data_IF_780821278013
#
_entry.id   IF_780821278013
#
_cell.length_a   1.000
_cell.length_b   1.000
_cell.length_c   1.000
_cell.angle_alpha   90.00
_cell.angle_beta   90.00
_cell.angle_gamma   90.00
#
_symmetry.space_group_name_H-M   'P 1'
#
loop_
_entity.id
_entity.type
_entity.pdbx_description
1 polymer ?
#
# COMPACT_ATOMS: atom_id res chain seq x y z
N UNK A 1 3.04 -22.99 84.99
CA UNK A 1 4.84 -22.48 84.50
C UNK A 1 4.04 -22.39 82.67
N UNK A 2 4.05 -21.51 81.90
CA UNK A 2 4.02 -20.95 80.61
C UNK A 2 2.90 -21.90 80.03
N UNK A 3 1.82 -20.81 79.11
CA UNK A 3 2.14 -19.62 78.68
C UNK A 3 0.64 -20.02 77.97
N UNK A 4 -0.35 -18.42 77.90
CA UNK A 4 -1.62 -18.38 77.23
C UNK A 4 -1.66 -18.59 75.62
N UNK A 5 -2.52 -18.83 74.95
CA UNK A 5 -3.42 -18.27 74.13
C UNK A 5 -4.43 -18.41 72.93
N UNK A 6 -5.17 -17.01 72.95
CA UNK A 6 -6.64 -17.06 72.76
C UNK A 6 -7.03 -17.51 71.53
N UNK A 7 -8.14 -17.89 71.26
CA UNK A 7 -9.24 -17.34 69.83
C UNK A 7 -9.25 -17.48 68.86
N UNK A 8 -10.11 -18.14 68.27
CA UNK A 8 -10.61 -17.48 66.46
C UNK A 8 -11.21 -18.71 65.64
N UNK A 9 -12.51 -19.05 65.85
CA UNK A 9 -13.77 -19.34 65.20
C UNK A 9 -14.03 -18.42 63.68
N UNK A 10 -14.10 -19.81 62.72
CA UNK A 10 -14.38 -18.95 61.52
C UNK A 10 -15.26 -20.00 60.49
N UNK A 11 -16.17 -19.89 60.06
CA UNK A 11 -16.92 -20.45 59.54
C UNK A 11 -17.39 -20.61 57.64
N UNK A 12 -17.49 -21.56 57.51
CA UNK A 12 -17.26 -22.67 55.90
C UNK A 12 -18.54 -21.74 55.35
N UNK A 13 -18.53 -20.85 54.22
CA UNK A 13 -19.73 -21.01 53.28
C UNK A 13 -19.49 -21.13 52.28
N UNK A 14 -20.16 -22.11 51.83
CA UNK A 14 -20.54 -22.78 50.14
C UNK A 14 -21.08 -21.98 49.27
N UNK A 15 -20.36 -21.55 48.30
CA UNK A 15 -20.83 -20.38 47.19
C UNK A 15 -20.90 -21.06 45.70
N UNK A 16 -22.36 -21.43 45.46
CA UNK A 16 -22.07 -21.96 43.98
C UNK A 16 -21.61 -21.33 42.56
N UNK A 17 -21.06 -22.11 42.11
CA UNK A 17 -20.50 -21.51 40.56
C UNK A 17 -21.96 -21.43 39.72
N UNK A 18 -22.32 -20.12 39.27
CA UNK A 18 -22.82 -19.99 37.90
C UNK A 18 -21.98 -20.38 36.69
N UNK A 19 -22.00 -21.01 36.13
CA UNK A 19 -21.05 -20.63 34.48
C UNK A 19 -22.20 -19.76 33.73
N UNK A 20 -21.68 -18.63 33.49
CA UNK A 20 -22.12 -17.89 32.39
C UNK A 20 -21.15 -18.24 31.48
N UNK A 21 -21.64 -18.93 29.99
CA UNK A 21 -21.44 -18.92 29.09
C UNK A 21 -21.40 -17.75 28.26
N UNK A 22 -20.57 -16.93 28.04
CA UNK A 22 -20.37 -16.07 27.10
C UNK A 22 -20.04 -16.77 25.86
N UNK A 23 -21.07 -16.49 25.33
CA UNK A 23 -21.17 -17.00 23.57
C UNK A 23 -20.23 -15.71 22.96
N UNK A 24 -19.37 -16.09 22.69
CA UNK A 24 -18.23 -15.40 21.32
C UNK A 24 -19.13 -14.92 20.05
N UNK A 25 -19.18 -14.02 19.93
CA UNK A 25 -19.61 -12.95 18.75
C UNK A 25 -19.07 -13.73 18.01
N UNK A 26 -19.87 -14.38 16.72
CA UNK A 26 -19.46 -14.86 15.53
C UNK A 26 -19.17 -13.29 14.44
N UNK A 27 -18.11 -13.24 14.62
CA UNK A 27 -17.22 -11.71 13.70
C UNK A 27 -17.81 -12.67 12.21
N UNK A 28 -19.02 -11.91 11.70
CA UNK A 28 -19.60 -11.92 10.53
C UNK A 28 -17.83 -12.48 9.64
N UNK A 29 -17.37 -13.49 9.12
CA UNK A 29 -16.80 -13.30 7.96
C UNK A 29 -17.23 -12.60 6.88
N UNK A 30 -16.12 -11.31 6.82
CA UNK A 30 -16.91 -10.81 5.36
C UNK A 30 -16.58 -11.50 4.09
N UNK A 31 -17.54 -11.50 3.59
CA UNK A 31 -17.81 -12.66 1.96
C UNK A 31 -15.97 -12.93 1.65
N UNK A 32 -15.09 -13.86 1.46
CA UNK A 32 -13.82 -14.10 1.66
C UNK A 32 -13.81 -13.22 -0.02
N UNK A 33 -12.70 -12.77 -0.38
CA UNK A 33 -12.53 -11.26 -1.16
C UNK A 33 -12.14 -12.65 -2.57
N UNK A 34 -13.01 -12.73 -3.32
CA UNK A 34 -12.77 -13.06 -4.59
C UNK A 34 -11.68 -12.72 -5.23
N UNK A 35 -10.57 -13.87 -5.47
CA UNK A 35 -9.32 -13.29 -6.64
C UNK A 35 -9.54 -13.17 -7.65
N UNK A 36 -10.12 -14.07 -8.04
CA UNK A 36 -10.65 -14.15 -9.66
C UNK A 36 -11.69 -12.78 -9.70
N UNK A 37 -12.58 -12.09 -8.90
CA UNK A 37 -13.55 -11.05 -9.52
C UNK A 37 -12.58 -10.07 -8.97
N UNK A 38 -11.75 -9.94 -8.15
CA UNK A 38 -10.61 -8.47 -7.96
C UNK A 38 -9.59 -8.39 -9.30
N UNK A 39 -9.40 -9.36 -10.25
CA UNK A 39 -8.37 -9.95 -11.17
C UNK A 39 -8.86 -9.49 -12.40
N UNK A 40 -10.55 -9.15 -12.32
CA UNK A 40 -11.17 -9.40 -13.34
C UNK A 40 -11.41 -7.99 -13.46
N UNK A 41 -11.39 -7.00 -12.22
CA UNK A 41 -11.72 -5.46 -12.18
C UNK A 41 -10.57 -4.90 -12.52
N UNK A 42 -9.26 -5.69 -12.28
CA UNK A 42 -7.88 -4.80 -12.48
C UNK A 42 -7.65 -5.00 -14.14
N UNK A 43 -8.00 -6.08 -14.57
CA UNK A 43 -7.77 -6.08 -15.98
C UNK A 43 -8.81 -5.26 -16.77
N UNK A 44 -9.82 -5.03 -16.00
CA UNK A 44 -11.07 -3.78 -16.75
C UNK A 44 -10.40 -2.99 -16.51
N UNK A 45 -9.87 -2.70 -15.24
CA UNK A 45 -9.20 -1.47 -15.63
C UNK A 45 -7.98 -0.74 -16.43
N UNK A 46 -7.35 -1.59 -16.63
CA UNK A 46 -5.90 -2.06 -17.20
C UNK A 46 -6.31 -1.72 -18.60
N UNK A 47 -7.47 -2.55 -19.26
CA UNK A 47 -8.11 -2.25 -20.75
C UNK A 47 -8.33 -0.96 -21.04
N UNK A 48 -9.17 -0.39 -20.10
CA UNK A 48 -9.90 0.75 -19.90
C UNK A 48 -8.94 2.04 -20.07
N UNK A 49 -8.03 1.75 -19.25
CA UNK A 49 -6.71 2.71 -19.70
C UNK A 49 -5.64 2.83 -20.16
N UNK A 50 -6.06 1.40 -21.18
CA UNK A 50 -4.97 1.32 -22.50
C UNK A 50 -5.67 2.01 -23.48
N UNK A 51 -7.33 1.67 -23.25
CA UNK A 51 -7.97 2.26 -24.30
C UNK A 51 -8.34 4.09 -24.54
N UNK A 52 -8.80 4.58 -23.31
CA UNK A 52 -8.78 5.82 -22.90
C UNK A 52 -10.45 5.49 -22.69
N UNK A 53 -11.20 4.75 -22.07
CA UNK A 53 -12.45 4.06 -22.37
C UNK A 53 -12.76 3.80 -20.78
N UNK A 54 -13.35 4.88 -20.44
CA UNK A 54 -14.30 4.71 -19.16
C UNK A 54 -15.05 3.35 -19.25
N UNK A 55 -16.16 3.82 -20.41
CA UNK A 55 -17.25 2.76 -20.56
C UNK A 55 -16.72 1.26 -20.32
N UNK A 56 -15.35 0.81 -20.83
CA UNK A 56 -15.34 -0.66 -20.71
C UNK A 56 -14.85 -0.82 -19.00
N UNK A 57 -15.33 -0.38 -18.21
CA UNK A 57 -15.55 -0.66 -17.00
C UNK A 57 -16.80 -0.99 -16.24
N UNK A 58 -17.58 -1.11 -17.37
CA UNK A 58 -19.12 -0.88 -16.55
C UNK A 58 -19.93 -2.50 -16.54
N UNK A 59 -19.33 -3.16 -16.84
CA UNK A 59 -19.13 -5.02 -16.30
C UNK A 59 -18.61 -5.05 -14.76
N UNK A 60 -17.55 -4.36 -14.04
CA UNK A 60 -16.97 -4.45 -12.93
C UNK A 60 -17.27 -3.42 -11.99
N UNK A 61 -17.92 -2.16 -12.17
CA UNK A 61 -17.96 -0.95 -10.94
C UNK A 61 -19.53 -1.37 -10.45
N UNK A 62 -19.87 -1.10 -9.42
CA UNK A 62 -21.32 -0.78 -8.74
C UNK A 62 -22.17 0.46 -9.27
N UNK A 63 -22.95 0.37 -9.60
CA UNK A 63 -23.98 1.37 -10.00
C UNK A 63 -23.78 2.77 -9.20
N UNK A 64 -23.29 2.92 -8.18
CA UNK A 64 -22.32 3.85 -7.60
C UNK A 64 -21.09 3.89 -7.33
N UNK A 65 -20.07 4.28 -8.11
CA UNK A 65 -18.95 4.05 -7.86
C UNK A 65 -17.94 5.34 -7.48
N UNK A 66 -16.83 5.98 -7.18
CA UNK A 66 -15.93 6.89 -6.91
C UNK A 66 -14.69 6.71 -7.73
N UNK A 67 -14.22 8.01 -8.59
CA UNK A 67 -12.94 7.86 -9.14
C UNK A 67 -12.05 9.10 -8.26
N UNK A 68 -10.89 8.54 -7.45
CA UNK A 68 -9.92 9.63 -7.62
C UNK A 68 -9.01 9.54 -8.11
N UNK A 69 -7.76 10.98 -8.88
CA UNK A 69 -6.66 11.35 -9.22
C UNK A 69 -5.92 11.93 -8.53
N UNK A 70 -5.07 11.76 -7.76
CA UNK A 70 -3.36 12.69 -7.68
C UNK A 70 -5.03 13.44 -6.09
N UNK A 71 -5.37 12.43 -5.57
CA UNK A 71 -6.11 12.73 -4.06
C UNK A 71 -7.23 13.42 -4.19
N UNK A 72 -7.52 13.83 -5.29
CA UNK A 72 -8.65 14.77 -5.56
C UNK A 72 -9.56 13.73 -6.29
N UNK A 73 -11.00 13.91 -5.73
CA UNK A 73 -12.77 13.84 -6.42
C UNK A 73 -12.37 14.10 -7.88
N UNK A 74 -13.26 13.25 -8.57
CA UNK A 74 -13.11 13.30 -10.08
C UNK A 74 -13.73 12.21 -11.24
N UNK A 75 -14.46 13.15 -12.04
CA UNK A 75 -15.47 12.38 -12.77
C UNK A 75 -14.17 11.79 -13.89
N UNK A 76 -15.04 10.38 -13.79
CA UNK A 76 -13.86 9.43 -14.44
C UNK A 76 -13.26 9.67 -15.90
N UNK A 77 -14.55 10.61 -16.40
CA UNK A 77 -14.12 10.86 -18.35
C UNK A 77 -13.54 12.20 -18.31
N UNK A 78 -13.11 13.20 -17.25
CA UNK A 78 -12.21 13.53 -17.56
C UNK A 78 -11.03 13.29 -16.57
N UNK A 79 -11.08 12.52 -16.41
CA UNK A 79 -9.64 11.68 -15.32
C UNK A 79 -9.00 10.93 -16.66
N UNK A 80 -7.72 10.30 -15.77
CA UNK A 80 -6.23 9.65 -16.86
C UNK A 80 -7.46 8.91 -17.34
N UNK A 81 -7.89 8.01 -16.77
CA UNK A 81 -9.54 6.63 -17.56
C UNK A 81 -9.61 6.96 -19.15
N UNK A 82 -9.88 9.05 -19.49
CA UNK A 82 -10.35 9.27 -20.67
C UNK A 82 -9.00 9.42 -21.75
N UNK A 83 -7.94 9.26 -20.81
CA UNK A 83 -6.76 8.68 -22.27
C UNK A 83 -5.94 8.02 -22.61
N UNK A 84 -6.07 7.39 -23.59
CA UNK A 84 -5.85 6.51 -23.82
C UNK A 84 -3.88 6.28 -23.85
N UNK A 85 -3.41 4.95 -22.97
CA UNK A 85 -1.62 5.47 -23.24
C UNK A 85 -1.47 3.33 -23.24
N UNK A 86 -0.45 4.07 -23.84
CA UNK A 86 0.37 2.77 -24.63
C UNK A 86 1.18 2.25 -22.91
N UNK A 87 0.66 0.88 -22.33
CA UNK A 87 1.29 0.56 -21.30
C UNK A 87 2.17 -0.33 -21.43
N UNK A 88 3.35 -0.14 -21.25
CA UNK A 88 4.67 -0.94 -21.07
C UNK A 88 4.88 -1.75 -20.15
N UNK A 89 4.00 -1.45 -18.62
CA UNK A 89 4.44 -2.38 -17.75
C UNK A 89 3.09 -2.49 -16.73
N UNK A 90 3.24 -3.75 -16.27
CA UNK A 90 2.01 -3.77 -15.24
C UNK A 90 2.17 -4.61 -14.45
N UNK A 91 2.30 -4.63 -13.01
CA UNK A 91 2.04 -5.29 -12.32
C UNK A 91 0.62 -4.98 -11.07
N UNK A 92 -0.21 -6.01 -10.01
CA UNK A 92 -1.29 -6.26 -9.89
C UNK A 92 -1.16 -7.17 -8.18
N UNK A 93 -1.09 -6.19 -6.99
CA UNK A 93 -1.41 -6.99 -6.06
C UNK A 93 -2.74 -7.08 -5.56
N UNK A 94 -2.58 -8.03 -4.66
CA UNK A 94 -4.39 -8.79 -4.44
C UNK A 94 -4.66 -8.64 -2.46
N UNK A 95 -4.99 -7.41 -2.13
CA UNK A 95 -5.38 -7.62 -0.51
C UNK A 95 -6.94 -8.35 -0.40
N UNK A 96 -6.55 -9.66 -0.02
CA UNK A 96 -8.26 -10.38 0.05
C UNK A 96 -8.73 -10.33 1.16
N UNK A 97 -7.97 -9.56 2.35
CA UNK A 97 -8.46 -8.67 3.36
C UNK A 97 -9.76 -7.72 3.35
N UNK A 98 -8.83 -6.65 2.49
CA UNK A 98 -9.95 -5.20 2.16
C UNK A 98 -10.25 -5.08 0.98
N UNK A 99 -10.32 -6.65 0.45
CA UNK A 99 -11.44 -6.63 -0.97
C UNK A 99 -10.53 -5.51 -2.03
N UNK A 100 -9.48 -5.27 -2.22
CA UNK A 100 -8.56 -4.59 -3.11
C UNK A 100 -7.72 -4.81 -3.76
N UNK A 101 -7.73 -3.84 -4.39
CA UNK A 101 -6.42 -4.51 -5.51
C UNK A 101 -5.50 -2.96 -5.34
N UNK A 102 -3.98 -3.65 -5.68
CA UNK A 102 -2.96 -2.50 -6.11
C UNK A 102 -2.49 -2.64 -7.45
N UNK A 103 -2.26 -1.81 -8.52
CA UNK A 103 -1.96 -1.93 -9.91
C UNK A 103 -0.82 -0.75 -10.27
N UNK A 104 0.36 -0.98 -10.14
CA UNK A 104 1.67 -0.40 -11.03
C UNK A 104 1.44 -0.48 -12.42
N UNK A 105 1.19 0.56 -12.96
CA UNK A 105 1.64 0.94 -14.70
C UNK A 105 2.47 1.54 -14.80
N UNK A 106 3.68 1.36 -15.96
CA UNK A 106 4.45 2.23 -16.40
C UNK A 106 3.89 2.60 -18.18
N UNK A 107 3.62 3.70 -18.62
CA UNK A 107 3.88 4.42 -19.90
C UNK A 107 4.88 4.97 -20.50
N UNK A 108 6.09 4.51 -21.05
CA UNK A 108 6.78 4.90 -21.61
C UNK A 108 6.89 5.57 -22.93
N UNK A 109 6.18 5.90 -23.75
CA UNK A 109 5.58 6.66 -24.77
C UNK A 109 5.99 8.37 -24.42
N UNK A 110 7.33 8.55 -24.99
CA UNK A 110 7.71 9.77 -24.84
C UNK A 110 6.70 11.04 -24.83
N UNK A 111 5.98 10.84 -26.11
CA UNK A 111 4.81 12.05 -25.94
C UNK A 111 3.67 11.87 -25.13
N UNK A 112 3.91 10.53 -24.02
CA UNK A 112 2.40 10.47 -23.16
C UNK A 112 3.19 9.67 -21.70
N UNK A 113 4.10 10.33 -21.07
CA UNK A 113 4.75 9.21 -20.56
C UNK A 113 3.93 9.07 -18.98
N UNK A 114 3.52 8.48 -18.44
CA UNK A 114 3.38 8.60 -16.91
C UNK A 114 3.97 7.09 -16.00
N UNK A 115 4.04 7.16 -15.00
CA UNK A 115 4.23 6.13 -13.89
C UNK A 115 2.85 6.17 -12.95
N UNK A 116 1.79 5.28 -12.85
CA UNK A 116 1.04 5.08 -12.20
C UNK A 116 0.99 4.15 -11.05
N UNK A 117 0.36 4.43 -10.23
CA UNK A 117 -0.50 3.49 -8.83
C UNK A 117 -1.47 3.70 -8.72
N UNK A 118 -2.41 2.32 -8.79
CA UNK A 118 -4.10 2.61 -8.61
C UNK A 118 -4.56 1.72 -7.86
N UNK A 119 -5.26 2.40 -6.62
CA UNK A 119 -6.15 1.29 -6.02
C UNK A 119 -7.43 1.16 -6.19
N UNK A 120 -7.97 -0.10 -6.50
CA UNK A 120 -9.43 -0.52 -6.64
C UNK A 120 -9.48 -1.02 -5.43
N UNK A 121 -10.92 -0.67 -5.05
CA UNK A 121 -11.79 -1.32 -3.83
C UNK A 121 -12.89 -2.03 -4.27
N UNK A 122 -13.51 -2.93 -3.28
CA UNK A 122 -14.62 -3.79 -4.04
C UNK A 122 -15.94 -3.66 -3.05
N UNK A 123 -16.87 -3.75 -3.10
CA UNK A 123 -18.33 -3.63 -2.11
C UNK A 123 -18.52 -5.51 -1.93
N UNK A 124 -19.26 -5.06 -0.94
CA UNK A 124 -19.30 -6.82 -0.58
C UNK A 124 -20.30 -7.62 -1.57
N UNK A 125 -20.99 -6.97 -2.87
CA UNK A 125 -21.40 -7.64 -4.04
C UNK A 125 -20.00 -7.83 -5.11
N UNK A 126 -18.88 -7.63 -4.59
CA UNK A 126 -17.75 -8.03 -5.51
C UNK A 126 -17.70 -6.73 -6.68
N UNK A 127 -18.57 -5.77 -6.53
CA UNK A 127 -18.13 -4.64 -7.44
C UNK A 127 -17.37 -3.48 -7.77
N UNK A 128 -16.61 -2.94 -8.34
CA UNK A 128 -15.74 -1.56 -7.48
C UNK A 128 -16.64 -0.83 -7.05
N UNK A 129 -16.31 0.11 -6.36
CA UNK A 129 -16.86 0.77 -5.49
C UNK A 129 -16.05 2.50 -5.15
N UNK A 130 -14.48 2.12 -5.32
CA UNK A 130 -13.97 3.19 -5.62
C UNK A 130 -12.32 2.52 -6.21
N UNK A 131 -12.17 3.46 -7.23
CA UNK A 131 -11.07 3.76 -8.37
C UNK A 131 -10.15 5.09 -7.93
N UNK A 132 -9.10 4.64 -7.30
CA UNK A 132 -8.04 5.77 -6.63
C UNK A 132 -6.68 5.44 -7.53
N UNK A 133 -6.11 7.08 -7.92
CA UNK A 133 -5.45 6.57 -8.62
C UNK A 133 -4.18 7.70 -8.51
N UNK A 134 -3.10 7.33 -8.36
CA UNK A 134 -1.78 8.50 -8.03
C UNK A 134 -1.07 8.47 -9.24
N UNK A 135 -1.07 9.80 -10.43
CA UNK A 135 -0.37 8.96 -11.37
C UNK A 135 0.85 10.39 -11.51
N UNK A 136 2.14 10.12 -11.81
CA UNK A 136 3.16 11.00 -12.37
C UNK A 136 3.44 11.34 -13.65
N UNK A 137 3.71 12.12 -14.00
CA UNK A 137 4.29 12.90 -15.14
C UNK A 137 5.31 13.49 -15.20
N UNK A 138 5.58 14.16 -16.59
CA UNK A 138 6.23 15.54 -16.93
C UNK A 138 6.13 16.50 -15.86
N UNK A 139 7.33 16.54 -14.95
CA UNK A 139 7.35 18.24 -13.12
C UNK A 139 7.44 17.08 -12.79
N UNK A 140 6.61 16.16 -12.15
CA UNK A 140 6.95 14.99 -11.13
C UNK A 140 8.12 14.70 -10.81
N UNK A 141 8.19 14.52 -9.01
CA UNK A 141 8.88 14.17 -8.92
C UNK A 141 10.61 13.00 -9.60
N UNK A 142 11.52 13.74 -9.66
CA UNK A 142 12.55 12.71 -10.30
C UNK A 142 12.26 11.79 -11.79
N UNK A 143 11.26 12.81 -12.24
CA UNK A 143 9.83 11.49 -13.20
C UNK A 143 11.20 11.36 -14.72
N UNK A 144 11.07 9.78 -14.81
CA UNK A 144 11.58 9.60 -16.17
C UNK A 144 10.90 8.04 -16.21
N UNK A 145 9.45 8.05 -17.02
CA UNK A 145 9.06 6.76 -17.13
C UNK A 145 9.75 5.74 -17.67
N UNK A 146 10.85 6.42 -18.73
CA UNK A 146 11.47 4.96 -19.80
C UNK A 146 12.53 4.72 -18.71
N UNK A 147 13.27 5.43 -17.91
CA UNK A 147 14.40 4.88 -16.71
C UNK A 147 13.37 4.07 -15.53
N UNK A 148 12.73 4.35 -14.87
CA UNK A 148 11.59 3.78 -14.28
C UNK A 148 11.04 2.27 -14.62
N UNK A 149 10.77 1.96 -16.47
CA UNK A 149 10.70 1.28 -16.79
C UNK A 149 12.03 0.18 -16.72
N UNK A 150 13.14 0.62 -17.05
CA UNK A 150 14.48 -0.12 -17.42
C UNK A 150 15.10 -0.53 -15.80
N UNK A 151 14.20 0.13 -14.48
CA UNK A 151 14.50 -0.59 -13.23
C UNK A 151 13.75 -2.00 -12.82
N UNK A 152 12.28 -1.29 -13.43
CA UNK A 152 11.21 -2.55 -12.78
C UNK A 152 11.23 -3.61 -13.51
N UNK A 153 11.67 -3.73 -15.01
CA UNK A 153 11.84 -5.07 -15.18
C UNK A 153 13.63 -5.70 -14.74
N UNK A 154 14.10 -5.66 -14.38
CA UNK A 154 15.31 -5.86 -13.32
C UNK A 154 14.90 -6.41 -12.10
N UNK A 155 13.96 -6.16 -11.16
CA UNK A 155 13.68 -6.86 -10.44
C UNK A 155 12.89 -7.74 -10.18
N UNK A 156 12.94 -8.51 -9.39
CA UNK A 156 12.16 -9.87 -8.74
C UNK A 156 11.09 -9.74 -8.10
N UNK A 157 9.57 -9.63 -8.57
CA UNK A 157 8.38 -9.86 -7.85
C UNK A 157 7.87 -10.91 -7.71
N UNK A 158 8.60 -12.15 -7.79
CA UNK A 158 7.35 -13.28 -7.82
C UNK A 158 6.68 -13.77 -6.33
N UNK A 159 5.10 -14.61 -6.41
CA UNK A 159 4.95 -15.10 -5.23
C UNK A 159 6.13 -15.48 -4.17
N UNK A 160 5.54 -14.96 -2.95
CA UNK A 160 6.64 -15.73 -1.76
C UNK A 160 5.94 -16.71 -1.36
N UNK A 161 6.34 -18.14 -0.94
CA UNK A 161 6.15 -19.49 -0.79
C UNK A 161 5.58 -19.26 0.82
N UNK A 162 4.33 -19.50 0.69
CA UNK A 162 3.03 -19.78 1.51
C UNK A 162 3.74 -19.50 3.25
N UNK A 163 4.90 -20.48 3.26
CA UNK A 163 5.67 -20.30 4.91
C UNK A 163 6.55 -19.67 5.12
N UNK A 164 7.05 -18.87 3.83
CA UNK A 164 7.71 -17.85 4.32
C UNK A 164 7.24 -16.20 3.94
N UNK A 165 6.15 -16.55 3.47
CA UNK A 165 5.12 -14.81 3.69
C UNK A 165 5.28 -14.39 5.04
N UNK A 166 5.68 -12.66 5.48
CA UNK A 166 5.53 -12.35 6.48
C UNK A 166 3.94 -12.14 6.95
N UNK A 167 3.86 -11.65 7.94
CA UNK A 167 1.88 -11.30 7.81
C UNK A 167 1.79 -10.35 8.22
N UNK A 168 0.36 -9.78 7.53
CA UNK A 168 -0.30 -8.72 7.05
C UNK A 168 0.69 -7.29 8.21
N UNK A 169 -0.02 -7.25 9.31
CA UNK A 169 0.42 -6.36 10.36
C UNK A 169 1.95 -6.41 10.46
N UNK A 170 3.16 -7.60 10.21
CA UNK A 170 4.57 -7.07 9.85
C UNK A 170 4.42 -5.78 8.63
N UNK A 171 4.24 -6.24 7.18
CA UNK A 171 4.65 -5.75 6.25
C UNK A 171 3.70 -4.88 6.44
N UNK A 172 2.28 -4.03 7.05
CA UNK A 172 1.77 -2.62 7.10
C UNK A 172 2.79 -1.77 8.17
N UNK A 173 3.45 -2.57 9.42
CA UNK A 173 4.00 -1.88 10.01
C UNK A 173 5.22 -1.14 9.59
N UNK A 174 6.10 -2.40 8.89
CA UNK A 174 7.08 -1.98 7.89
C UNK A 174 6.82 -0.59 6.93
N UNK A 175 6.22 -0.27 6.49
CA UNK A 175 5.70 0.75 5.32
C UNK A 175 5.00 1.66 6.76
N UNK A 176 4.62 2.17 7.79
CA UNK A 176 4.10 2.80 8.57
C UNK A 176 5.58 3.18 8.92
N UNK A 177 6.66 2.87 9.39
CA UNK A 177 7.59 3.02 10.15
C UNK A 177 8.75 4.14 9.20
N UNK A 178 8.38 3.72 7.76
CA UNK A 178 9.15 3.95 6.67
C UNK A 178 8.50 5.93 6.24
N UNK A 179 7.40 5.77 6.49
CA UNK A 179 6.29 7.08 5.75
C UNK A 179 6.63 8.17 7.32
N UNK A 180 7.15 7.12 8.51
CA UNK A 180 6.91 8.13 9.99
C UNK A 180 8.35 8.80 9.80
N UNK A 181 9.10 7.97 9.27
CA UNK A 181 10.37 8.71 9.52
C UNK A 181 11.04 10.35 9.44
N UNK A 182 9.79 10.92 8.29
CA UNK A 182 9.79 12.23 7.88
C UNK A 182 9.52 13.04 9.06
N UNK A 183 9.03 12.72 10.05
CA UNK A 183 8.49 13.12 11.49
C UNK A 183 8.79 12.68 12.54
N UNK A 184 9.17 11.75 12.81
CA UNK A 184 10.03 11.20 13.93
C UNK A 184 11.40 10.49 13.62
N UNK A 185 11.99 11.21 14.62
CA UNK A 185 14.12 11.21 14.73
C UNK A 185 13.98 8.97 14.72
N UNK A 186 12.99 8.56 16.00
CA UNK A 186 13.24 7.02 15.93
C UNK A 186 12.77 6.05 14.69
N UNK A 187 11.42 6.78 14.26
CA UNK A 187 11.31 5.98 12.84
C UNK A 187 12.08 5.06 12.32
N UNK A 188 13.27 5.70 11.56
CA UNK A 188 14.56 5.19 11.25
C UNK A 188 15.07 3.56 11.85
N UNK A 189 14.81 3.58 13.11
CA UNK A 189 15.06 2.36 13.97
C UNK A 189 14.97 1.58 13.92
N UNK A 190 13.20 1.72 13.19
CA UNK A 190 11.81 0.52 13.25
C UNK A 190 11.58 0.23 11.65
N UNK A 191 12.39 0.67 10.78
CA UNK A 191 12.13 0.01 9.68
C UNK A 191 12.83 -1.33 9.57
N UNK A 192 12.63 -2.14 8.82
CA UNK A 192 13.31 -3.36 8.93
C UNK A 192 14.15 -3.60 7.46
N UNK A 193 14.86 -2.72 7.49
CA UNK A 193 16.29 -2.48 6.58
C UNK A 193 16.84 -3.73 6.22
N UNK A 194 16.10 -4.38 4.70
CA UNK A 194 17.11 -5.34 4.78
C UNK A 194 18.41 -5.21 3.53
N UNK A 195 19.23 -5.96 3.14
CA UNK A 195 20.53 -6.20 2.20
C UNK A 195 20.09 -7.78 1.41
N UNK A 196 20.16 -7.25 0.05
CA UNK A 196 20.03 -5.98 -0.77
C UNK A 196 18.62 -5.25 -0.97
N UNK A 197 18.58 -4.06 -0.84
CA UNK A 197 17.20 -3.35 -1.17
C UNK A 197 17.42 -2.10 -1.40
N UNK A 198 16.53 -1.67 -2.46
CA UNK A 198 16.73 -1.07 -4.04
C UNK A 198 15.28 -0.19 -3.14
N UNK A 199 15.26 1.61 -4.02
CA UNK A 199 14.31 2.57 -3.44
C UNK A 199 14.32 2.86 -5.07
N UNK A 200 13.52 2.85 -6.02
CA UNK A 200 12.83 3.29 -6.74
C UNK A 200 11.83 4.33 -6.48
N UNK A 201 12.45 5.44 -6.40
CA UNK A 201 11.91 6.91 -6.48
C UNK A 201 11.62 7.47 -7.89
N UNK A 202 10.54 7.32 -7.89
CA UNK A 202 10.04 7.55 -9.57
C UNK A 202 11.31 6.90 -10.48
N UNK A 203 12.15 7.69 -11.07
CA UNK A 203 13.08 7.36 -12.09
C UNK A 203 14.60 7.10 -10.85
N UNK A 204 14.91 7.54 -10.12
CA UNK A 204 16.00 7.88 -9.15
C UNK A 204 15.85 6.14 -8.51
N UNK A 205 17.40 5.32 -8.32
CA UNK A 205 17.25 3.94 -8.05
C UNK A 205 18.62 4.20 -7.22
N UNK A 206 18.38 3.35 -6.26
CA UNK A 206 19.66 3.41 -5.56
C UNK A 206 20.31 1.87 -5.57
N UNK A 207 19.77 1.41 -6.03
CA UNK A 207 20.65 0.15 -6.47
C UNK A 207 21.79 -0.11 -7.64
N UNK A 208 22.68 -0.51 -7.40
CA UNK A 208 23.49 -1.40 -8.46
C UNK A 208 23.74 -2.32 -9.04
N UNK A 209 23.06 -3.20 -8.58
CA UNK A 209 22.79 -4.60 -8.93
C UNK A 209 23.70 -5.40 -7.81
N UNK A 210 23.98 -5.25 -6.41
CA UNK A 210 24.81 -5.89 -5.98
C UNK A 210 24.75 -6.09 -4.85
N UNK A 211 25.44 -7.50 -3.79
CA UNK A 211 24.24 -7.95 -3.11
C UNK A 211 24.48 -7.22 -1.57
N UNK A 212 25.09 -6.21 -1.67
CA UNK A 212 25.38 -4.58 -0.28
C UNK A 212 24.33 -3.24 -0.73
N UNK A 213 23.80 -3.56 -1.66
CA UNK A 213 22.54 -2.57 -2.25
C UNK A 213 21.98 -2.25 -1.09
N UNK A 214 21.14 -1.02 -0.99
CA UNK A 214 21.09 -0.69 0.53
C UNK A 214 19.93 0.60 0.21
N UNK A 215 18.47 0.59 0.95
CA UNK A 215 17.72 1.58 1.09
C UNK A 215 17.39 2.30 1.78
N UNK A 216 18.60 2.98 2.47
CA UNK A 216 19.48 3.62 3.13
C UNK A 216 20.01 5.55 3.00
N UNK A 217 20.37 5.24 1.34
CA UNK A 217 21.22 6.76 0.93
C UNK A 217 20.21 7.47 0.69
N UNK A 218 19.83 8.64 1.46
CA UNK A 218 19.26 9.59 1.10
C UNK A 218 17.82 9.84 2.00
N UNK A 219 17.58 9.28 2.89
CA UNK A 219 16.61 9.26 3.59
C UNK A 219 17.05 10.37 4.85
N UNK A 220 15.90 11.10 5.08
CA UNK A 220 16.04 12.46 5.75
C UNK A 220 16.63 12.40 7.25
N UNK A 221 17.94 12.73 7.36
CA UNK A 221 18.34 13.34 8.55
C UNK A 221 17.31 14.78 9.31
N UNK A 222 16.29 15.78 8.76
CA UNK A 222 15.72 16.19 9.29
C UNK A 222 14.61 15.57 9.79
N UNK A 223 14.35 15.06 10.83
CA UNK A 223 13.36 14.47 11.51
C UNK A 223 12.15 15.16 12.21
N UNK A 224 11.93 16.51 11.70
CA UNK A 224 10.49 17.62 12.09
C UNK A 224 9.79 17.95 10.87
N UNK A 225 9.81 16.95 9.82
CA UNK A 225 9.00 17.65 8.72
C UNK A 225 7.75 17.26 9.08
N UNK A 226 6.96 17.43 8.47
CA UNK A 226 5.61 17.43 8.48
C UNK A 226 5.62 16.13 7.73
N UNK A 227 4.14 15.45 8.78
CA UNK A 227 4.04 13.69 8.63
C UNK A 227 3.06 13.93 7.26
N UNK A 228 3.32 12.36 6.74
CA UNK A 228 2.88 11.91 5.67
C UNK A 228 1.32 11.50 6.35
N UNK A 229 0.34 12.28 5.58
CA UNK A 229 -0.96 11.75 6.27
C UNK A 229 -2.34 11.29 5.10
N UNK A 230 -3.58 11.32 5.76
CA UNK A 230 -4.57 10.46 4.41
C UNK A 230 -3.76 8.90 3.88
N UNK A 231 -2.96 8.48 5.15
CA UNK A 231 -2.75 6.95 4.43
C UNK A 231 -4.04 5.68 4.34
N UNK A 232 -4.10 5.07 2.44
CA UNK A 232 -4.87 4.18 2.46
C UNK A 232 -3.88 2.93 1.78
N UNK A 233 -4.44 1.77 2.76
CA UNK A 233 -3.59 0.45 2.41
C UNK A 233 -4.11 -0.26 1.07
N UNK A 234 -3.06 -1.22 0.48
CA UNK A 234 -3.74 -2.42 -0.10
C UNK A 234 -2.36 -3.57 0.50
N UNK A 235 -2.64 -4.30 1.28
CA UNK A 235 -1.39 -5.19 1.63
C UNK A 235 -1.71 -6.79 0.97
N UNK A 236 -0.63 -7.67 -0.02
CA UNK A 236 -0.42 -8.47 -0.43
C UNK A 236 0.43 -9.33 0.74
N UNK A 237 -0.11 -10.39 1.01
CA UNK A 237 1.11 -11.17 2.02
C UNK A 237 1.64 -12.12 1.28
N UNK A 238 1.01 -12.29 -0.22
CA UNK A 238 1.47 -13.45 -1.25
C UNK A 238 2.44 -12.31 -1.84
N UNK A 239 2.97 -11.09 -1.97
CA UNK A 239 3.61 -10.70 -2.44
C UNK A 239 4.59 -10.38 -1.99
N UNK A 240 4.49 -10.39 -0.40
CA UNK A 240 4.93 -9.79 0.61
C UNK A 240 4.65 -7.95 0.55
N UNK A 241 4.00 -7.19 0.36
CA UNK A 241 3.81 -6.09 -0.32
C UNK A 241 2.88 -5.24 0.59
N UNK A 242 2.93 -3.89 0.72
CA UNK A 242 2.19 -3.40 0.72
C UNK A 242 2.10 -1.97 -0.17
N UNK A 243 1.27 -1.50 -1.08
CA UNK A 243 0.76 -0.15 -1.32
C UNK A 243 0.35 1.02 0.03
N UNK A 244 0.85 2.18 -0.10
CA UNK A 244 0.33 3.13 0.82
C UNK A 244 0.45 4.96 -0.11
N UNK A 245 -1.04 5.24 -0.34
CA UNK A 245 -1.00 6.09 -0.89
C UNK A 245 -1.30 7.38 0.24
N UNK A 246 -1.06 8.23 0.20
CA UNK A 246 -0.74 9.21 1.39
C UNK A 246 -1.18 11.03 0.23
N UNK A 247 -0.56 11.77 1.10
CA UNK A 247 -0.55 13.72 1.29
C UNK A 247 0.60 13.47 1.62
N UNK A 248 2.01 13.85 1.07
CA UNK A 248 3.30 14.34 1.32
C UNK A 248 3.21 15.22 1.93
N UNK A 249 2.75 15.91 3.05
CA UNK A 249 2.75 17.42 3.61
C UNK A 249 4.21 18.00 3.30
N UNK A 250 5.04 17.74 3.24
CA UNK A 250 6.39 18.20 3.26
C UNK A 250 6.80 18.53 2.21
N UNK A 251 5.97 17.53 1.00
CA UNK A 251 6.50 17.87 -0.43
C UNK A 251 4.98 18.80 -1.25
N UNK A 252 4.96 19.82 -0.83
CA UNK A 252 4.13 20.67 -2.01
C UNK A 252 2.54 20.20 -1.46
N UNK A 253 2.05 19.43 -0.35
CA UNK A 253 0.83 18.10 -0.25
C UNK A 253 0.68 17.53 -1.16
N UNK A 254 2.07 17.03 -1.59
CA UNK A 254 1.71 16.33 -2.90
C UNK A 254 0.92 14.94 -2.59
N UNK A 255 0.09 14.69 -3.93
CA UNK A 255 -0.43 13.21 -4.01
C UNK A 255 1.26 12.57 -4.45
N UNK A 256 0.75 11.17 -3.63
CA UNK A 256 1.79 9.97 -2.76
C UNK A 256 1.62 9.17 -2.71
N UNK A 257 2.20 7.99 -4.13
CA UNK A 257 2.21 6.35 -3.81
C UNK A 257 3.78 5.97 -3.19
N UNK A 258 3.80 5.26 -2.02
CA UNK A 258 4.37 4.17 -2.08
C UNK A 258 4.31 2.61 -1.52
N UNK A 259 4.97 1.86 -2.54
CA UNK A 259 4.75 0.24 -1.96
C UNK A 259 6.47 0.03 -1.75
N UNK A 260 5.93 -0.61 -0.51
CA UNK A 260 6.96 -1.55 -0.40
C UNK A 260 6.84 -3.03 -0.39
N UNK A 261 7.91 -3.45 -0.58
CA UNK A 261 8.23 -5.21 -0.70
C UNK A 261 9.29 -5.81 0.25
N UNK A 262 8.65 -6.46 1.56
CA UNK A 262 9.72 -7.16 2.26
C UNK A 262 9.68 -8.65 2.01
N UNK A 263 10.66 -9.10 2.34
CA UNK A 263 11.44 -10.83 2.21
C UNK A 263 12.09 -10.95 3.44
N UNK A 264 11.14 -12.03 4.54
CA UNK A 264 11.59 -12.54 5.54
C UNK A 264 11.74 -11.69 6.47
N UNK A 265 10.71 -10.72 6.80
CA UNK A 265 10.75 -9.43 7.43
C UNK A 265 11.51 -8.31 7.03
N UNK A 266 12.27 -8.29 5.85
CA UNK A 266 13.20 -7.33 5.78
C UNK A 266 12.85 -6.18 4.20
N UNK A 267 12.80 -5.29 4.55
CA UNK A 267 12.69 -4.07 2.59
C UNK A 267 13.83 -4.71 2.14
N UNK A 268 12.96 -4.77 0.65
CA UNK A 268 13.57 -5.11 -0.83
C UNK A 268 13.52 -4.29 -1.50
N UNK A 269 12.17 -3.87 -2.08
CA UNK A 269 12.04 -2.91 -2.76
C UNK A 269 11.10 -1.65 -2.12
N UNK A 270 11.52 -0.74 -2.55
CA UNK A 270 10.64 0.66 -2.76
C UNK A 270 10.12 1.21 -3.65
N UNK A 271 8.84 1.53 -3.93
CA UNK A 271 8.77 2.48 -4.88
C UNK A 271 8.36 3.37 -4.79
N UNK A 272 8.32 4.81 -5.51
CA UNK A 272 7.39 5.63 -5.35
C UNK A 272 6.84 6.45 -5.87
N UNK A 273 5.97 7.24 -6.12
CA UNK A 273 5.03 8.18 -7.18
C UNK A 273 4.44 9.25 -6.60
N UNK A 274 5.18 10.91 -6.98
CA UNK A 274 4.36 11.73 -6.63
C UNK A 274 4.32 12.64 -7.79
N UNK A 275 2.93 13.21 -6.76
CA UNK A 275 2.37 14.41 -8.16
C UNK A 275 2.22 15.25 -7.66
N UNK A 276 2.54 16.92 -8.19
CA UNK A 276 2.69 17.68 -6.99
C UNK A 276 1.51 19.09 -7.74
N UNK A 277 0.28 18.31 -7.74
CA UNK A 277 -0.83 19.21 -7.96
C UNK A 277 -0.85 20.05 -9.61
N UNK A 278 0.13 18.92 -10.55
CA UNK A 278 0.19 19.71 -11.50
C UNK A 278 1.51 20.76 -12.07
N UNK A 279 2.01 20.95 -10.86
CA UNK A 279 3.19 21.86 -10.47
C UNK A 279 4.39 20.88 -11.02
N UNK A 280 5.41 21.10 -11.69
CA UNK A 280 6.86 20.77 -10.97
C UNK A 280 7.16 20.47 -9.35
N UNK A 281 7.17 19.43 -9.32
CA UNK A 281 7.83 18.90 -7.60
C UNK A 281 9.21 19.31 -7.59
N UNK A 282 9.09 19.91 -6.20
CA UNK A 282 10.40 20.64 -5.67
C UNK A 282 10.35 20.84 -3.92
N UNK A 283 11.11 20.49 -3.17
CA UNK A 283 11.33 20.68 -1.96
C UNK A 283 12.27 22.01 -1.66
#
# INVERSE_FOLDING_TARGET
MVSSTNFGFLAAFLSGAVHVVLGHPLGSAAPDCDRSVMAEAADAYIAAQTAGNVGMLQHAVGDSWEYEENNKKKEAHEGLLSKALKVDHRRTNFDLVACATYTELIAADPANPFVIGTQIRHGVDGRVTLIDTIASTTNSWLFDAKKTLEYVLQEEWDPIPKGKRDSRDMIKAAGDAYLDMWSSATAANAVPWGTPCTRLEESAYTGKGRPDDSCKAGIPSNHSQAPNTRRRYVIDEAMGSVSIFCVWEHMMMAADSHEFRLEGGKLRYVHTMTECGGQRCTL
#
